data_IF_888010860491
#
_entry.id   IF_888010860491
#
_cell.length_a   1.000
_cell.length_b   1.000
_cell.length_c   1.000
_cell.angle_alpha   90.00
_cell.angle_beta   90.00
_cell.angle_gamma   90.00
#
_symmetry.space_group_name_H-M   'P 1'
#
loop_
_entity.id
_entity.type
_entity.pdbx_description
1 polymer ?
#
# COMPACT_ATOMS: atom_id res chain seq x y z
N UNK A 1 -13.48 13.02 21.96
CA UNK A 1 -12.30 13.17 21.38
C UNK A 1 -11.12 13.85 22.43
N UNK A 2 -11.72 14.89 23.62
CA UNK A 2 -10.26 14.82 24.68
C UNK A 2 -10.31 13.25 24.92
N UNK A 3 -10.97 12.57 25.42
CA UNK A 3 -10.10 11.34 26.14
C UNK A 3 -9.44 10.25 24.74
N UNK A 4 -9.66 10.16 23.71
CA UNK A 4 -8.69 9.92 22.48
C UNK A 4 -7.37 10.09 22.77
N UNK A 5 -7.16 11.50 22.87
CA UNK A 5 -6.19 12.35 22.55
C UNK A 5 -5.17 12.35 24.23
N UNK A 6 -6.34 11.99 25.11
CA UNK A 6 -5.50 11.62 26.91
C UNK A 6 -4.94 10.30 26.48
N UNK A 7 -4.99 9.39 26.18
CA UNK A 7 -5.07 7.60 25.89
C UNK A 7 -3.83 8.08 25.35
N UNK A 8 -3.76 8.63 23.82
CA UNK A 8 -2.54 8.65 23.33
C UNK A 8 -1.70 9.60 23.40
N UNK A 9 -2.00 10.49 24.20
CA UNK A 9 -0.80 11.65 24.01
C UNK A 9 -0.22 11.75 25.65
N UNK A 10 -0.60 10.87 26.51
CA UNK A 10 -0.27 10.06 27.67
C UNK A 10 -0.22 11.90 29.20
N UNK A 11 -0.68 12.25 28.40
CA UNK A 11 -1.21 14.02 29.04
C UNK A 11 -2.41 14.83 28.73
N UNK A 12 -3.05 15.54 28.83
CA UNK A 12 -3.86 16.56 27.85
C UNK A 12 -3.66 17.90 27.88
N UNK A 13 -2.15 18.12 29.04
CA UNK A 13 -1.92 19.08 29.48
C UNK A 13 -1.41 20.37 28.19
N UNK A 14 -1.18 20.15 27.48
CA UNK A 14 -0.86 20.72 25.79
C UNK A 14 -1.56 20.61 24.57
N UNK A 15 -2.99 19.91 24.73
CA UNK A 15 -3.84 19.64 24.11
C UNK A 15 -4.86 21.46 24.87
N UNK A 16 -4.78 22.12 23.52
CA UNK A 16 -5.87 23.65 23.50
C UNK A 16 -7.42 23.27 22.83
N UNK A 17 -8.11 24.21 23.13
CA UNK A 17 -9.18 24.29 22.87
C UNK A 17 -9.15 24.47 20.78
N UNK A 18 -8.12 24.86 20.32
CA UNK A 18 -8.06 25.14 18.93
C UNK A 18 -7.43 23.74 18.34
N UNK A 19 -7.19 23.19 19.28
CA UNK A 19 -6.53 21.62 18.67
C UNK A 19 -8.23 20.65 18.44
N UNK A 20 -8.43 20.65 19.78
CA UNK A 20 -10.01 20.15 19.51
C UNK A 20 -11.06 20.53 18.07
N UNK A 21 -10.96 21.98 17.97
CA UNK A 21 -11.56 22.23 16.84
C UNK A 21 -10.56 22.10 15.64
N UNK A 22 -9.85 21.94 15.31
CA UNK A 22 -8.79 21.88 14.16
C UNK A 22 -9.23 20.13 13.96
N UNK A 23 -9.47 19.18 14.40
CA UNK A 23 -10.16 17.60 14.77
C UNK A 23 -11.68 17.52 14.23
N UNK A 24 -12.24 18.49 14.69
CA UNK A 24 -13.72 18.55 14.87
C UNK A 24 -13.79 19.30 13.04
N UNK A 25 -13.17 19.92 12.62
CA UNK A 25 -13.08 21.03 11.45
C UNK A 25 -12.25 19.36 9.99
N UNK A 26 -11.44 18.29 10.93
CA UNK A 26 -11.59 17.09 10.38
C UNK A 26 -12.42 16.29 9.82
N UNK A 27 -13.14 16.31 10.92
CA UNK A 27 -14.49 15.35 10.43
C UNK A 27 -15.66 16.22 9.48
N UNK A 28 -15.16 17.33 9.04
CA UNK A 28 -16.40 17.71 7.87
C UNK A 28 -16.32 16.80 6.79
N UNK A 29 -16.95 16.89 5.67
CA UNK A 29 -17.35 16.07 4.70
C UNK A 29 -16.33 16.77 3.97
N UNK A 30 -15.57 16.15 2.73
CA UNK A 30 -14.00 16.18 2.06
C UNK A 30 -12.77 16.87 2.65
N UNK A 31 -12.66 16.30 3.34
CA UNK A 31 -11.13 16.55 4.13
C UNK A 31 -10.58 15.11 4.32
N UNK A 32 -10.86 14.14 3.65
CA UNK A 32 -9.96 12.94 3.93
C UNK A 32 -8.50 13.53 2.95
N UNK A 33 -7.45 12.89 3.64
CA UNK A 33 -6.37 12.80 3.59
C UNK A 33 -5.97 14.00 4.08
N UNK A 34 -6.82 14.77 4.95
CA UNK A 34 -5.88 15.94 5.70
C UNK A 34 -5.21 15.14 6.98
N UNK A 35 -4.23 16.44 7.55
CA UNK A 35 -4.08 16.21 9.08
C UNK A 35 -3.55 17.20 9.62
N UNK A 36 -3.69 17.12 11.00
CA UNK A 36 -3.29 17.93 11.78
C UNK A 36 -2.24 17.18 13.26
N UNK A 37 -1.38 18.95 13.28
CA UNK A 37 0.11 17.75 14.25
C UNK A 37 -0.93 18.17 15.62
N UNK A 38 -0.66 17.15 16.62
CA UNK A 38 -0.65 17.37 17.80
C UNK A 38 0.51 17.60 19.41
N UNK A 39 0.53 17.83 20.04
CA UNK A 39 1.29 17.91 21.13
C UNK A 39 2.48 16.57 20.99
N UNK A 40 3.21 16.42 21.66
CA UNK A 40 3.65 14.78 21.81
C UNK A 40 4.12 14.22 20.54
N UNK A 41 4.40 14.79 19.23
CA UNK A 41 4.70 14.63 18.26
C UNK A 41 3.58 13.24 17.75
N UNK A 42 2.58 13.62 18.21
CA UNK A 42 0.82 12.63 17.61
C UNK A 42 0.66 13.40 16.30
N UNK A 43 0.06 12.87 15.04
CA UNK A 43 -0.41 13.13 13.59
C UNK A 43 -2.01 12.26 13.77
N UNK A 44 -2.61 13.20 13.80
CA UNK A 44 -3.81 12.84 13.45
C UNK A 44 -4.23 12.97 11.58
N UNK A 45 -4.76 11.72 11.19
CA UNK A 45 -4.99 12.01 9.94
C UNK A 45 -6.69 11.42 9.75
N UNK A 46 -7.46 12.42 9.16
CA UNK A 46 -8.63 12.10 8.59
C UNK A 46 -8.42 10.91 7.46
N UNK A 47 -8.77 9.88 7.74
CA UNK A 47 -9.01 8.78 6.69
C UNK A 47 -10.12 8.19 6.32
N UNK A 48 -10.55 8.56 5.32
CA UNK A 48 -11.78 8.47 4.83
C UNK A 48 -12.71 8.83 5.63
N UNK A 49 -13.88 8.00 6.80
CA UNK A 49 -14.55 8.37 7.12
C UNK A 49 -14.03 8.12 8.86
N UNK A 50 -12.91 7.74 9.07
CA UNK A 50 -12.14 8.10 10.55
C UNK A 50 -11.10 9.06 10.75
N UNK A 51 -11.25 8.99 12.06
CA UNK A 51 -9.26 10.04 12.28
C UNK A 51 -8.58 8.50 13.19
N UNK A 52 -7.49 8.80 12.60
CA UNK A 52 -6.60 7.70 12.64
C UNK A 52 -5.98 8.61 13.47
N UNK A 53 -5.12 8.19 14.45
CA UNK A 53 -4.17 9.21 15.62
C UNK A 53 -2.90 7.70 15.39
N UNK A 54 -1.79 8.51 15.11
CA UNK A 54 -0.27 7.41 15.03
C UNK A 54 0.48 8.66 16.41
N UNK A 55 1.70 8.27 16.58
CA UNK A 55 2.72 8.86 16.64
C UNK A 55 3.09 9.38 14.98
N UNK A 56 4.10 10.42 15.46
CA UNK A 56 4.63 10.63 13.93
C UNK A 56 5.80 9.50 13.79
N UNK A 57 5.14 8.94 12.56
CA UNK A 57 6.01 8.03 11.86
C UNK A 57 7.12 8.56 11.31
N UNK A 58 8.54 7.78 12.12
CA UNK A 58 9.83 8.04 10.90
C UNK A 58 9.43 8.24 9.98
N UNK A 59 10.06 9.20 9.25
CA UNK A 59 10.38 9.20 7.75
C UNK A 59 10.18 8.12 6.71
N UNK A 60 9.25 7.58 5.83
CA UNK A 60 9.45 6.41 5.45
C UNK A 60 10.55 6.67 4.51
N UNK A 61 11.76 5.33 4.70
CA UNK A 61 12.73 5.20 3.82
C UNK A 61 12.08 4.79 2.98
N UNK A 62 12.81 5.23 1.57
CA UNK A 62 12.78 4.43 0.58
C UNK A 62 13.10 3.04 0.62
N UNK A 63 12.92 2.13 -0.04
CA UNK A 63 13.28 0.53 -0.38
C UNK A 63 13.35 0.06 -1.50
N UNK A 64 13.94 -0.68 -1.89
CA UNK A 64 14.64 -1.61 -3.20
C UNK A 64 14.89 -2.65 -2.45
N UNK A 65 14.53 -4.01 -3.10
CA UNK A 65 14.85 -5.35 -3.11
C UNK A 65 14.29 -6.18 -3.82
N UNK A 66 15.41 -6.97 -4.16
CA UNK A 66 15.40 -8.41 -5.01
C UNK A 66 14.23 -9.20 -4.41
N UNK A 67 13.01 -9.52 -5.59
CA UNK A 67 12.00 -10.80 -5.41
C UNK A 67 12.52 -11.63 -5.97
N UNK A 68 12.99 -12.69 -5.38
CA UNK A 68 13.48 -14.07 -6.31
C UNK A 68 12.85 -15.35 -5.72
N UNK A 69 12.22 -16.06 -7.20
CA UNK A 69 11.53 -17.01 -6.91
C UNK A 69 11.52 -17.91 -5.23
N UNK A 70 11.13 -18.46 -4.70
CA UNK A 70 11.17 -19.66 -3.34
C UNK A 70 11.74 -18.50 -2.02
N UNK A 71 11.80 -17.05 -2.58
CA UNK A 71 12.91 -16.45 -1.09
C UNK A 71 11.91 -15.01 -0.73
N UNK A 72 10.97 -15.33 0.11
CA UNK A 72 10.36 -14.58 0.57
C UNK A 72 11.35 -13.41 1.43
N UNK A 73 10.48 -11.98 0.97
CA UNK A 73 10.79 -10.60 1.50
C UNK A 73 9.90 -10.27 2.50
N UNK A 74 10.45 -9.31 3.59
CA UNK A 74 9.59 -9.08 4.25
C UNK A 74 9.74 -7.37 4.25
N UNK A 75 8.59 -6.90 3.94
CA UNK A 75 8.96 -4.99 4.28
C UNK A 75 7.38 -4.17 4.55
N UNK A 76 7.78 -3.58 5.10
CA UNK A 76 6.61 -2.24 6.01
C UNK A 76 5.75 -3.17 6.35
N UNK A 77 5.51 -4.44 7.32
CA UNK A 77 4.80 -5.12 7.65
C UNK A 77 3.68 -6.30 6.31
N UNK A 78 4.78 -6.21 5.39
CA UNK A 78 4.00 -7.34 4.30
C UNK A 78 5.22 -8.56 4.38
N UNK A 79 4.60 -9.68 4.35
CA UNK A 79 5.23 -10.98 3.90
C UNK A 79 5.26 -10.94 2.42
N UNK A 80 6.02 -11.00 1.14
CA UNK A 80 6.06 -10.94 -0.07
C UNK A 80 6.13 -12.26 -0.72
N UNK A 81 5.80 -13.15 -1.47
CA UNK A 81 5.76 -14.22 -1.99
C UNK A 81 5.84 -14.52 -3.58
N UNK A 82 7.44 -14.97 -4.10
CA UNK A 82 7.30 -14.82 -5.81
C UNK A 82 6.99 -16.75 -6.21
N UNK A 83 6.18 -17.16 -6.74
CA UNK A 83 6.49 -18.96 -7.09
C UNK A 83 6.55 -18.40 -8.80
N UNK A 84 6.76 -19.39 -9.73
CA UNK A 84 6.91 -19.31 -11.26
C UNK A 84 6.57 -20.41 -11.67
N UNK A 85 6.76 -20.81 -12.96
CA UNK A 85 5.80 -22.00 -13.60
C UNK A 85 5.22 -22.74 -12.69
N UNK A 86 3.84 -22.16 -12.47
CA UNK A 86 2.85 -22.92 -11.37
C UNK A 86 1.61 -22.90 -12.55
N UNK A 87 1.42 -24.58 -12.75
CA UNK A 87 0.10 -24.67 -13.38
C UNK A 87 -0.97 -24.59 -13.05
N UNK A 88 -1.22 -24.72 -11.86
CA UNK A 88 -2.49 -24.16 -11.03
C UNK A 88 -2.61 -23.42 -9.78
N UNK A 89 -3.69 -22.11 -9.90
CA UNK A 89 -3.54 -21.47 -8.92
C UNK A 89 -3.51 -22.32 -7.55
N UNK A 90 -2.91 -21.88 -6.61
CA UNK A 90 -2.74 -22.27 -5.27
C UNK A 90 -3.91 -21.92 -4.58
N UNK A 91 -4.32 -22.98 -3.64
CA UNK A 91 -5.32 -22.56 -2.39
C UNK A 91 -4.40 -21.38 -1.73
N UNK A 92 -4.80 -20.01 -0.55
CA UNK A 92 -4.54 -19.40 -0.33
C UNK A 92 -5.07 -18.68 0.68
N UNK A 93 -4.49 -18.25 1.94
CA UNK A 93 -5.49 -17.69 3.06
C UNK A 93 -5.05 -16.51 2.75
N UNK A 94 -4.11 -15.44 1.80
CA UNK A 94 -3.39 -14.30 1.72
C UNK A 94 -4.19 -13.90 -0.13
N UNK A 95 -3.83 -12.55 0.11
CA UNK A 95 -3.73 -11.86 -1.18
C UNK A 95 -2.72 -12.46 -2.12
N UNK A 96 -3.45 -13.03 -3.17
CA UNK A 96 -3.01 -14.00 -4.39
C UNK A 96 -2.78 -12.93 -5.39
N UNK A 97 -2.08 -12.90 -6.29
CA UNK A 97 -1.92 -11.96 -8.03
C UNK A 97 -1.41 -13.05 -8.89
N UNK A 98 -2.36 -13.53 -9.64
CA UNK A 98 -1.97 -14.67 -10.27
C UNK A 98 -1.44 -13.52 -11.98
N UNK A 99 -0.02 -14.23 -12.18
CA UNK A 99 0.51 -13.26 -13.64
C UNK A 99 0.98 -14.26 -14.58
N UNK A 100 0.81 -13.70 -15.95
CA UNK A 100 1.23 -14.73 -16.93
C UNK A 100 2.60 -14.86 -17.41
N UNK A 101 3.29 -15.93 -16.43
CA UNK A 101 4.47 -16.41 -16.25
C UNK A 101 5.87 -15.54 -17.67
N UNK A 102 5.21 -16.28 -18.48
CA UNK A 102 6.13 -15.95 -20.14
C UNK A 102 6.11 -14.40 -19.93
N UNK A 103 5.15 -13.65 -19.70
CA UNK A 103 5.25 -12.07 -19.61
C UNK A 103 6.09 -11.32 -18.51
N UNK A 104 6.04 -12.01 -17.59
CA UNK A 104 7.26 -11.47 -16.08
C UNK A 104 8.22 -11.85 -16.62
N UNK A 105 9.27 -10.63 -16.54
CA UNK A 105 10.24 -11.09 -16.41
C UNK A 105 11.46 -11.73 -15.57
N UNK A 106 12.30 -12.46 -15.81
CA UNK A 106 13.24 -13.05 -14.60
C UNK A 106 13.31 -12.35 -13.33
N UNK A 107 13.91 -10.93 -13.03
CA UNK A 107 14.20 -9.75 -12.25
C UNK A 107 13.23 -9.64 -11.86
N UNK A 108 12.69 -9.49 -10.39
CA UNK A 108 11.46 -8.57 -9.90
C UNK A 108 11.71 -8.05 -8.45
N UNK A 109 12.14 -6.76 -8.52
CA UNK A 109 12.30 -6.36 -7.52
C UNK A 109 10.65 -5.80 -6.77
N UNK A 110 10.86 -5.62 -5.50
CA UNK A 110 9.59 -4.61 -4.30
C UNK A 110 10.35 -3.25 -3.56
N UNK A 111 9.77 -2.35 -3.84
CA UNK A 111 9.91 -1.28 -3.84
C UNK A 111 8.66 -0.40 -3.13
N UNK A 112 9.05 0.74 -2.19
CA UNK A 112 7.99 1.82 -2.04
C UNK A 112 7.41 2.29 -3.08
N UNK A 113 6.30 2.83 -3.12
CA UNK A 113 5.73 3.94 -3.66
C UNK A 113 6.75 4.88 -3.88
N UNK A 114 6.29 5.90 -5.32
CA UNK A 114 6.58 6.88 -5.77
C UNK A 114 5.74 7.87 -5.77
N UNK A 115 6.03 9.29 -5.51
CA UNK A 115 4.95 10.13 -5.92
C UNK A 115 4.95 10.37 -7.89
N UNK A 116 3.83 10.15 -8.92
CA UNK A 116 4.11 10.19 -9.79
C UNK A 116 3.58 8.71 -10.50
N UNK A 117 3.84 7.50 -9.89
CA UNK A 117 3.79 6.38 -10.43
C UNK A 117 2.59 6.07 -10.84
N UNK A 118 2.33 4.90 -12.20
CA UNK A 118 1.68 5.06 -13.01
C UNK A 118 1.51 3.88 -13.34
N UNK A 119 0.49 2.81 -13.92
CA UNK A 119 0.35 1.91 -14.75
C UNK A 119 -1.11 1.57 -15.49
N UNK A 120 -1.33 0.76 -16.63
CA UNK A 120 -2.32 0.72 -17.14
C UNK A 120 -2.84 -0.85 -16.27
N UNK A 121 -3.91 -0.24 -15.54
CA UNK A 121 -4.05 -1.52 -14.65
C UNK A 121 -5.17 -2.75 -15.28
N UNK A 122 -5.72 -4.45 -15.36
CA UNK A 122 -6.12 -4.71 -16.07
C UNK A 122 -7.47 -4.50 -16.12
N UNK A 123 -8.26 -4.72 -17.53
CA UNK A 123 -9.85 -3.92 -17.39
C UNK A 123 -9.67 -2.41 -18.13
N UNK A 124 -8.10 -1.66 -17.83
CA UNK A 124 -8.45 -0.43 -18.16
C UNK A 124 -7.67 -0.28 -19.84
N UNK A 125 -7.81 0.70 -20.64
CA UNK A 125 -7.37 1.44 -21.99
C UNK A 125 -5.93 2.15 -21.51
N UNK A 126 -5.97 3.02 -20.71
CA UNK A 126 -4.88 3.89 -20.35
C UNK A 126 -4.83 4.23 -19.22
N UNK A 127 -3.00 4.69 -18.61
CA UNK A 127 -2.64 4.31 -17.38
C UNK A 127 -3.34 5.54 -16.63
N UNK A 128 -3.70 4.64 -15.44
CA UNK A 128 -3.76 5.60 -13.97
C UNK A 128 -2.98 5.68 -13.31
N UNK A 129 -2.96 6.85 -12.38
CA UNK A 129 -2.55 7.82 -11.44
C UNK A 129 -2.51 6.29 -10.38
N UNK A 130 -1.24 5.80 -9.95
CA UNK A 130 -0.99 5.00 -8.84
C UNK A 130 -2.07 5.42 -7.41
N UNK A 131 -2.01 6.49 -6.92
CA UNK A 131 -2.92 7.62 -6.06
C UNK A 131 -4.50 6.90 -6.22
N UNK A 132 -4.52 7.50 -7.53
CA UNK A 132 -6.03 7.24 -7.72
C UNK A 132 -6.39 5.27 -7.56
N UNK A 133 -5.76 4.74 -8.01
CA UNK A 133 -6.24 3.43 -7.39
C UNK A 133 -6.37 2.86 -6.17
N UNK A 134 -5.32 3.61 -5.03
CA UNK A 134 -4.72 3.66 -4.04
C UNK A 134 -6.56 4.05 -3.25
N UNK A 135 -6.56 5.43 -3.70
CA UNK A 135 -7.99 5.74 -2.87
C UNK A 135 -9.18 4.86 -3.42
N UNK A 136 -9.35 4.64 -4.75
CA UNK A 136 -10.25 3.53 -4.91
C UNK A 136 -10.56 2.14 -4.07
N UNK A 137 -9.11 1.75 -3.59
CA UNK A 137 -9.03 0.67 -2.75
C UNK A 137 -8.93 1.25 -1.33
N UNK A 138 -9.77 2.32 -1.40
CA UNK A 138 -9.56 3.14 0.13
C UNK A 138 -7.99 2.49 1.26
N UNK A 139 -7.21 2.56 0.26
CA UNK A 139 -5.83 2.58 0.98
C UNK A 139 -5.79 3.77 1.68
N UNK A 140 -4.86 3.43 3.35
CA UNK A 140 -4.90 4.74 4.19
C UNK A 140 -3.52 5.43 3.68
N UNK A 141 -3.82 6.94 3.87
CA UNK A 141 -2.97 8.04 3.52
C UNK A 141 -1.44 7.52 4.31
N UNK A 142 -1.54 7.23 5.27
CA UNK A 142 -0.47 6.93 6.34
C UNK A 142 0.06 6.19 6.10
N UNK A 143 -0.22 5.02 5.22
CA UNK A 143 0.59 3.55 4.30
C UNK A 143 1.02 3.74 3.21
N UNK A 144 0.50 4.77 2.62
CA UNK A 144 0.63 4.45 1.03
C UNK A 144 2.09 5.10 0.26
N UNK A 145 2.43 6.29 1.19
CA UNK A 145 4.57 6.15 1.06
C UNK A 145 5.32 5.31 0.99
N UNK A 146 4.65 4.06 1.73
CA UNK A 146 5.76 2.93 2.42
C UNK A 146 4.79 1.83 1.62
N UNK A 147 3.84 2.00 1.09
CA UNK A 147 3.34 0.84 0.20
C UNK A 147 4.13 -0.09 -0.58
N UNK A 148 3.50 -1.32 -0.71
CA UNK A 148 4.99 -2.33 -1.34
C UNK A 148 4.37 -2.39 -2.94
N UNK A 149 5.26 -2.06 -3.53
CA UNK A 149 4.93 -2.11 -5.05
C UNK A 149 5.99 -3.49 -5.92
N UNK A 150 5.02 -4.08 -6.32
CA UNK A 150 6.11 -5.16 -7.43
C UNK A 150 6.45 -4.23 -8.32
N UNK A 151 7.55 -4.68 -9.07
CA UNK A 151 8.01 -3.96 -10.12
C UNK A 151 8.78 -4.65 -11.19
N UNK A 152 9.37 -4.95 -12.04
CA UNK A 152 10.28 -5.25 -12.97
C UNK A 152 11.62 -4.48 -12.81
N UNK A 153 12.55 -5.50 -12.38
CA UNK A 153 13.73 -4.76 -11.93
C UNK A 153 14.48 -4.08 -12.96
N UNK A 154 14.51 -4.24 -14.15
CA UNK A 154 15.06 -3.74 -15.01
C UNK A 154 14.72 -1.99 -15.71
N UNK A 155 13.34 -2.20 -15.81
CA UNK A 155 12.29 -1.02 -16.17
C UNK A 155 11.80 -0.55 -15.15
N UNK A 156 11.74 -0.53 -14.07
CA UNK A 156 10.79 -0.40 -12.99
C UNK A 156 9.25 0.09 -13.26
N UNK A 157 8.72 -1.18 -14.22
CA UNK A 157 7.53 -1.21 -14.40
C UNK A 157 6.71 -1.84 -13.48
N UNK A 158 5.55 -1.07 -13.01
CA UNK A 158 4.66 -1.54 -12.30
C UNK A 158 4.33 -2.82 -12.68
N UNK A 159 4.08 -3.91 -11.92
CA UNK A 159 3.52 -5.56 -11.75
C UNK A 159 2.41 -5.35 -11.46
N UNK A 160 2.23 -5.81 -9.92
CA UNK A 160 0.91 -5.16 -9.18
C UNK A 160 1.81 -4.63 -7.64
N UNK A 161 0.58 -4.97 -6.48
CA UNK A 161 0.81 -4.00 -5.32
C UNK A 161 -0.45 -4.69 -4.73
N UNK A 162 -0.17 -4.83 -3.58
CA UNK A 162 -1.86 -5.38 -2.28
C UNK A 162 -2.39 -4.77 -2.26
N UNK A 163 -3.69 -5.47 -2.96
CA UNK A 163 -4.84 -4.49 -2.79
C UNK A 163 -4.89 -3.98 -3.91
N UNK A 164 -4.12 -4.12 -5.25
CA UNK A 164 -4.54 -3.26 -6.64
C UNK A 164 -4.65 -4.00 -7.36
N UNK A 165 -5.07 -3.46 -8.70
CA UNK A 165 -5.08 -5.13 -9.71
C UNK A 165 -3.38 -4.87 -10.94
N UNK A 166 -3.76 -6.15 -11.08
CA UNK A 166 -2.10 -6.53 -11.47
C UNK A 166 -2.54 -5.73 -12.79
N UNK A 167 -1.09 -4.79 -13.46
CA UNK A 167 -1.07 -4.22 -14.31
C UNK A 167 -1.38 -5.04 -15.55
N UNK A 168 -2.04 -4.42 -16.78
CA UNK A 168 -2.49 -5.50 -17.63
C UNK A 168 -1.66 -6.00 -18.62
N UNK A 169 -0.27 -5.59 -18.36
CA UNK A 169 0.86 -6.29 -18.99
C UNK A 169 1.27 -7.27 -18.55
N UNK A 170 0.71 -7.91 -17.22
CA UNK A 170 1.37 -8.75 -16.98
C UNK A 170 0.21 -10.14 -16.55
N UNK A 171 -1.26 -9.77 -17.06
CA UNK A 171 -2.69 -10.03 -16.41
C UNK A 171 -2.13 -11.25 -17.34
N UNK A 172 -2.70 -12.50 -16.60
CA UNK A 172 -3.25 -14.29 -16.98
C UNK A 172 -3.89 -13.62 -18.29
N UNK A 173 -4.15 -14.28 -19.19
CA UNK A 173 -4.93 -14.21 -20.73
C UNK A 173 -5.62 -16.07 -21.11
N UNK A 174 -6.65 -16.12 -21.74
CA UNK A 174 -6.67 -16.98 -22.02
C UNK A 174 -5.63 -18.18 -22.98
N UNK A 175 -4.40 -17.98 -23.53
CA UNK A 175 -3.54 -19.13 -23.79
C UNK A 175 -2.26 -18.77 -22.76
N UNK A 176 -2.09 -18.38 -22.16
CA UNK A 176 -1.14 -18.75 -20.36
C UNK A 176 -1.30 -19.74 -19.88
N UNK A 177 -0.16 -20.53 -20.36
CA UNK A 177 0.15 -22.04 -19.98
C UNK A 177 0.52 -22.34 -18.38
N UNK A 178 1.30 -20.89 -17.59
CA UNK A 178 2.38 -21.09 -16.47
C UNK A 178 2.22 -19.77 -15.96
N UNK A 179 1.58 -19.72 -14.96
CA UNK A 179 1.77 -18.36 -14.01
C UNK A 179 2.64 -18.34 -13.13
N UNK A 180 2.89 -17.16 -13.27
CA UNK A 180 3.65 -16.43 -11.63
C UNK A 180 3.26 -16.19 -11.01
N UNK A 181 3.10 -16.38 -9.55
CA UNK A 181 2.33 -16.29 -8.62
C UNK A 181 2.81 -15.52 -6.80
N UNK A 182 2.10 -14.21 -7.32
CA UNK A 182 2.64 -12.95 -6.11
C UNK A 182 1.44 -13.40 -4.53
N UNK A 183 2.46 -13.89 -3.58
CA UNK A 183 1.22 -13.48 -2.76
C UNK A 183 1.24 -12.59 -1.64
N UNK A 184 0.82 -11.54 -0.98
CA UNK A 184 0.69 -10.62 -0.03
C UNK A 184 0.35 -11.12 1.21
N UNK A 185 1.22 -11.25 2.66
CA UNK A 185 0.46 -11.33 3.81
C UNK A 185 1.07 -10.36 4.79
N UNK A 186 -0.17 -9.77 4.83
CA UNK A 186 0.09 -8.65 6.28
C UNK A 186 0.55 -8.85 7.66
N UNK A 187 0.99 -9.15 7.88
CA UNK A 187 1.40 -9.44 9.23
C UNK A 187 0.13 -8.77 10.54
N UNK A 188 -0.07 -9.31 11.51
CA UNK A 188 -0.69 -8.96 12.12
C UNK A 188 -0.18 -7.70 13.24
N UNK A 189 0.16 -6.32 13.04
CA UNK A 189 0.61 -5.76 14.24
C UNK A 189 -0.08 -6.22 15.67
#
# INVERSE_FOLDING_TARGET
MREAIRQLCGHTRRVTSQHVEALERLLEPGKSGRRVLLPAAVVVWREFDALTFRHRPRRPQPYWRELRPGEPIVVEGFGIWLERGVTEAPPSSGQIVLLDDERVPERLAVRSRRPGDRYVPLGRQRPLKLKTLMWAQRIPISERDHWPLVVTAEEDRIVCAPGLPVAAEFAVRAETRRLAVIRFERGRE
#
